data_IF_245357730925
#
_entry.id   IF_245357730925
#
_cell.length_a   1.000
_cell.length_b   1.000
_cell.length_c   1.000
_cell.angle_alpha   90.00
_cell.angle_beta   90.00
_cell.angle_gamma   90.00
#
_symmetry.space_group_name_H-M   'P 1'
#
loop_
_entity.id
_entity.type
_entity.pdbx_description
1 polymer ?
#
# COMPACT_ATOMS: atom_id res chain seq x y z
N UNK A 1 1.01 -8.81 -20.05
CA UNK A 1 -0.17 -8.27 -19.33
C UNK A 1 -0.79 -9.31 -18.36
N UNK A 2 -1.46 -10.46 -19.03
CA UNK A 2 -1.77 -11.32 -18.43
C UNK A 2 -1.30 -12.28 -17.72
N UNK A 3 0.09 -12.30 -18.15
CA UNK A 3 0.97 -13.42 -17.26
C UNK A 3 1.13 -12.71 -16.20
N UNK A 4 1.50 -11.75 -15.77
CA UNK A 4 2.09 -10.79 -14.57
C UNK A 4 0.40 -10.95 -14.07
N UNK A 5 -0.98 -10.73 -14.09
CA UNK A 5 -1.75 -10.58 -13.34
C UNK A 5 -2.04 -12.15 -12.67
N UNK A 6 -1.67 -13.10 -13.84
CA UNK A 6 -1.93 -14.09 -13.36
C UNK A 6 -1.17 -15.08 -12.07
N UNK A 7 0.30 -14.57 -11.88
CA UNK A 7 1.64 -14.60 -11.12
C UNK A 7 0.87 -13.85 -10.14
N UNK A 8 0.55 -12.80 -9.72
CA UNK A 8 0.16 -12.03 -8.83
C UNK A 8 -1.04 -12.69 -8.02
N UNK A 9 -1.87 -12.49 -8.71
CA UNK A 9 -3.21 -13.81 -8.23
C UNK A 9 -2.77 -15.14 -7.61
N UNK A 10 -2.14 -16.05 -8.73
CA UNK A 10 -1.53 -16.63 -7.82
C UNK A 10 -1.02 -16.59 -6.30
N UNK A 11 -0.14 -15.97 -6.24
CA UNK A 11 0.68 -15.36 -5.29
C UNK A 11 -0.75 -15.07 -3.96
N UNK A 12 -1.16 -14.15 -3.95
CA UNK A 12 -2.58 -13.72 -3.42
C UNK A 12 -3.46 -15.17 -3.05
N UNK A 13 -3.73 -16.00 -3.98
CA UNK A 13 -4.35 -17.16 -3.73
C UNK A 13 -3.48 -17.98 -2.79
N UNK A 14 -2.16 -18.61 -3.00
CA UNK A 14 -1.49 -19.38 -2.08
C UNK A 14 -1.05 -18.77 -0.64
N UNK A 15 -1.31 -17.14 -0.45
CA UNK A 15 -0.57 -16.95 0.85
C UNK A 15 -1.77 -15.86 1.63
N UNK A 16 -2.93 -15.17 0.75
CA UNK A 16 -3.76 -14.37 1.32
C UNK A 16 -5.24 -15.14 0.30
N UNK A 17 -5.80 -16.03 0.42
CA UNK A 17 -6.72 -16.12 -0.19
C UNK A 17 -7.99 -15.53 -0.32
N UNK A 18 -8.58 -15.00 1.29
CA UNK A 18 -9.20 -14.14 2.06
C UNK A 18 -9.09 -13.07 0.85
N UNK A 19 -7.98 -12.06 0.30
CA UNK A 19 -8.31 -10.94 -0.68
C UNK A 19 -8.62 -11.45 -1.84
N UNK A 20 -8.66 -12.50 -2.57
CA UNK A 20 -9.28 -13.46 -3.65
C UNK A 20 -10.80 -13.49 -3.63
N UNK A 21 -11.36 -13.83 -2.34
CA UNK A 21 -12.68 -14.20 -2.40
C UNK A 21 -13.43 -12.28 -2.03
N UNK A 22 -12.88 -11.91 -0.97
CA UNK A 22 -13.05 -10.23 -1.20
C UNK A 22 -13.59 -9.33 -2.38
N UNK A 23 -12.37 -9.61 -3.64
CA UNK A 23 -12.41 -9.67 -4.86
C UNK A 23 -13.49 -9.67 -5.48
N UNK A 24 -13.75 -10.96 -5.43
CA UNK A 24 -15.38 -11.65 -5.72
C UNK A 24 -16.78 -11.71 -5.66
N UNK A 25 -16.45 -10.87 -4.39
CA UNK A 25 -17.50 -10.16 -3.68
C UNK A 25 -18.12 -8.52 -4.21
N UNK A 26 -16.86 -8.17 -4.30
CA UNK A 26 -16.65 -6.49 -5.32
C UNK A 26 -17.36 -6.87 -6.62
N UNK A 27 -16.80 -8.53 -7.37
CA UNK A 27 -17.27 -8.59 -9.23
C UNK A 27 -19.02 -9.02 -8.74
N UNK A 28 -19.24 -9.69 -7.89
CA UNK A 28 -20.69 -9.77 -7.71
C UNK A 28 -21.42 -8.74 -7.48
N UNK A 29 -21.23 -7.37 -6.53
CA UNK A 29 -22.09 -6.60 -6.16
C UNK A 29 -21.94 -5.84 -7.03
N UNK A 30 -20.81 -5.45 -7.78
CA UNK A 30 -20.67 -4.72 -8.67
C UNK A 30 -21.33 -5.04 -10.41
N UNK A 31 -21.21 -6.54 -10.41
CA UNK A 31 -21.72 -6.76 -11.80
C UNK A 31 -20.62 -6.95 -12.92
N UNK A 32 -18.76 -6.44 -12.50
CA UNK A 32 -18.17 -6.33 -13.33
C UNK A 32 -17.12 -7.99 -13.23
N UNK A 33 -17.26 -8.08 -14.20
CA UNK A 33 -15.98 -9.15 -14.43
C UNK A 33 -14.77 -9.25 -13.91
N UNK A 34 -14.70 -10.36 -13.19
CA UNK A 34 -13.79 -10.70 -11.93
C UNK A 34 -11.98 -9.87 -12.40
N UNK A 35 -11.94 -10.30 -13.55
CA UNK A 35 -11.19 -9.82 -13.98
C UNK A 35 -10.32 -8.36 -14.07
N UNK A 36 -11.46 -7.86 -14.37
CA UNK A 36 -11.50 -5.88 -14.42
C UNK A 36 -11.20 -5.83 -12.94
N UNK A 37 -11.93 -6.63 -11.76
CA UNK A 37 -11.71 -6.29 -10.46
C UNK A 37 -10.13 -6.76 -10.11
N UNK A 38 -9.91 -7.71 -10.66
CA UNK A 38 -8.40 -8.05 -10.31
C UNK A 38 -7.22 -6.90 -10.90
N UNK A 39 -7.67 -6.42 -12.06
CA UNK A 39 -6.66 -5.11 -12.86
C UNK A 39 -6.78 -4.08 -12.46
N UNK A 40 -8.39 -3.58 -11.48
CA UNK A 40 -8.04 -2.75 -10.92
C UNK A 40 -7.11 -2.31 -9.55
N UNK A 41 -7.17 -3.78 -8.87
CA UNK A 41 -6.07 -3.95 -7.81
C UNK A 41 -4.30 -4.04 -7.89
N UNK A 42 -4.34 -4.39 -9.46
CA UNK A 42 -3.02 -5.06 -9.93
C UNK A 42 -2.36 -3.84 -10.50
N UNK A 43 -2.90 -2.89 -10.90
CA UNK A 43 -2.20 -1.87 -11.63
C UNK A 43 -2.31 -0.79 -10.90
N UNK A 44 -0.89 0.03 -10.95
CA UNK A 44 -0.83 1.22 -9.80
C UNK A 44 -1.30 2.52 -10.15
N UNK A 45 -2.05 2.32 -11.65
CA UNK A 45 -2.71 3.54 -12.00
C UNK A 45 -4.29 3.41 -12.99
N UNK A 46 -5.20 3.20 -11.95
CA UNK A 46 -6.47 3.03 -12.43
C UNK A 46 -6.86 4.01 -13.76
N UNK A 47 -6.43 5.28 -14.01
CA UNK A 47 -6.05 5.81 -15.45
C UNK A 47 -5.56 5.06 -16.70
N UNK A 48 -4.67 4.48 -15.93
CA UNK A 48 -4.70 3.13 -17.57
C UNK A 48 -5.85 1.98 -17.75
N UNK A 49 -5.98 1.63 -16.65
CA UNK A 49 -7.20 0.60 -16.53
C UNK A 49 -8.64 1.14 -17.32
N UNK A 50 -8.75 2.36 -16.80
CA UNK A 50 -10.12 3.16 -17.55
C UNK A 50 -9.80 3.62 -19.06
N UNK A 51 -8.47 3.99 -19.55
CA UNK A 51 -8.29 4.29 -20.91
C UNK A 51 -7.91 2.78 -21.94
N UNK A 52 -7.90 1.83 -21.11
CA UNK A 52 -7.28 0.30 -22.06
C UNK A 52 -9.24 -0.64 -21.74
N UNK A 53 -10.23 0.08 -21.32
CA UNK A 53 -11.81 -0.36 -21.34
C UNK A 53 -12.24 0.83 -22.17
N UNK A 54 -11.95 1.29 -22.46
CA UNK A 54 -12.35 2.52 -23.31
C UNK A 54 -13.71 3.73 -22.19
N UNK A 55 -13.85 3.40 -20.85
CA UNK A 55 -15.17 3.34 -20.64
C UNK A 55 -15.70 4.93 -20.29
N UNK A 56 -14.23 5.53 -19.99
CA UNK A 56 -14.10 7.13 -19.83
C UNK A 56 -13.31 7.97 -21.11
N UNK A 57 -14.10 9.21 -21.41
CA UNK A 57 -13.54 9.93 -22.53
C UNK A 57 -12.67 11.06 -21.39
N UNK A 58 -11.76 10.39 -20.87
CA UNK A 58 -10.76 11.33 -19.99
C UNK A 58 -9.96 11.99 -20.73
N UNK A 59 -10.37 13.08 -20.98
CA UNK A 59 -9.45 13.85 -21.32
C UNK A 59 -8.05 14.07 -20.33
N UNK A 60 -7.10 14.02 -20.84
CA UNK A 60 -5.76 14.10 -20.34
C UNK A 60 -5.74 13.96 -18.48
N UNK A 61 -5.59 13.31 -17.75
CA UNK A 61 -5.13 12.79 -16.47
C UNK A 61 -3.75 13.63 -16.72
N UNK A 62 -2.78 14.78 -16.42
CA UNK A 62 -1.69 14.75 -17.25
C UNK A 62 -0.76 14.06 -16.40
N UNK A 63 0.41 13.73 -16.17
CA UNK A 63 1.79 13.03 -15.37
C UNK A 63 1.48 13.99 -14.40
N UNK A 64 0.73 13.58 -13.39
CA UNK A 64 1.36 14.49 -11.67
C UNK A 64 1.60 13.19 -10.94
N UNK A 65 3.04 14.11 -10.63
CA UNK A 65 4.14 13.38 -9.76
C UNK A 65 2.52 13.22 -8.76
N UNK A 66 2.20 12.29 -7.90
CA UNK A 66 1.63 11.86 -6.49
C UNK A 66 2.81 11.74 -5.67
N UNK A 67 3.11 12.81 -4.74
CA UNK A 67 3.83 13.44 -4.26
C UNK A 67 3.38 12.48 -2.65
N UNK A 68 4.42 12.37 -1.33
CA UNK A 68 3.79 11.57 -0.37
C UNK A 68 4.71 12.32 0.92
N UNK A 69 4.52 12.87 1.92
CA UNK A 69 5.43 12.94 3.08
C UNK A 69 4.56 11.82 4.06
N UNK A 70 5.89 10.79 4.98
CA UNK A 70 5.24 10.67 6.12
C UNK A 70 6.27 10.85 7.16
N UNK A 71 5.99 11.36 8.28
CA UNK A 71 6.58 11.61 9.45
C UNK A 71 5.68 10.99 10.70
N UNK A 72 7.12 10.32 11.39
CA UNK A 72 6.85 9.99 12.56
C UNK A 72 7.25 10.19 14.11
N UNK A 73 6.70 10.50 14.87
CA UNK A 73 7.33 10.63 16.08
C UNK A 73 6.84 9.93 17.35
N UNK A 74 7.97 9.47 17.65
CA UNK A 74 8.28 8.17 18.51
C UNK A 74 7.32 8.68 20.45
N UNK A 75 7.56 9.93 20.14
CA UNK A 75 6.67 10.03 21.65
C UNK A 75 6.67 11.51 21.55
N UNK A 76 5.25 11.59 22.21
CA UNK A 76 4.72 13.09 22.05
C UNK A 76 3.59 13.09 23.51
N UNK A 77 2.91 14.16 23.60
CA UNK A 77 2.14 14.36 24.79
C UNK A 77 0.57 13.44 24.63
N UNK A 78 0.75 13.13 23.34
CA UNK A 78 -0.46 12.29 22.77
C UNK A 78 0.17 11.16 22.69
N UNK A 79 1.01 10.34 23.08
CA UNK A 79 1.82 8.91 22.54
C UNK A 79 2.29 9.05 20.94
N UNK A 80 2.75 7.93 20.33
CA UNK A 80 3.33 8.30 19.53
C UNK A 80 2.42 8.26 18.42
N UNK A 81 3.01 9.39 17.19
CA UNK A 81 1.90 10.05 16.31
C UNK A 81 2.43 9.44 14.43
N UNK A 82 1.75 9.47 13.93
CA UNK A 82 2.02 9.44 12.69
C UNK A 82 1.34 9.88 11.40
N UNK A 83 2.25 10.81 10.88
CA UNK A 83 1.00 11.81 9.73
C UNK A 83 1.64 11.73 8.68
N UNK A 84 0.93 11.85 7.92
CA UNK A 84 1.15 11.44 6.46
C UNK A 84 0.45 12.68 5.39
N UNK A 85 0.77 13.42 4.25
CA UNK A 85 0.36 13.72 3.34
C UNK A 85 -0.16 12.86 1.83
N UNK A 86 -0.71 13.08 1.27
CA UNK A 86 -1.04 12.30 0.09
C UNK A 86 -1.32 13.78 -1.15
N UNK A 87 -0.53 14.20 -1.67
CA UNK A 87 -0.65 15.02 -2.75
C UNK A 87 -0.54 14.11 -4.31
N UNK A 88 -1.97 14.50 -4.76
CA UNK A 88 -2.37 14.14 -6.10
C UNK A 88 -3.64 14.75 -6.40
N UNK A 89 -4.02 14.27 -7.78
CA UNK A 89 -4.95 14.90 -8.31
C UNK A 89 -6.54 15.16 -7.07
N UNK A 90 -7.07 16.49 -7.44
CA UNK A 90 -8.28 16.50 -6.82
C UNK A 90 -9.19 15.69 -6.82
N UNK A 91 -9.48 15.34 -8.26
CA UNK A 91 -10.15 14.15 -9.24
C UNK A 91 -10.35 12.97 -8.23
N UNK A 92 -8.88 12.53 -7.34
CA UNK A 92 -9.32 11.29 -6.80
C UNK A 92 -10.05 11.89 -5.41
N UNK A 93 -9.75 12.59 -4.69
CA UNK A 93 -10.50 12.62 -3.61
C UNK A 93 -11.97 12.60 -3.28
N UNK A 94 -13.08 12.59 -4.11
CA UNK A 94 -14.10 12.26 -4.08
C UNK A 94 -14.13 10.25 -3.79
N UNK A 95 -13.57 9.91 -4.11
CA UNK A 95 -13.01 8.32 -4.33
C UNK A 95 -12.43 7.40 -3.32
N UNK A 96 -12.15 8.10 -1.75
CA UNK A 96 -11.67 7.80 -1.07
C UNK A 96 -12.86 7.91 0.63
N UNK A 97 -12.96 6.96 1.01
CA UNK A 97 -13.35 7.04 1.93
C UNK A 97 -12.49 6.32 3.44
N UNK A 98 -12.86 6.73 4.83
CA UNK A 98 -12.93 6.08 6.31
C UNK A 98 -13.45 5.13 6.18
N UNK A 99 -13.12 3.68 6.56
CA UNK A 99 -13.74 2.74 6.53
C UNK A 99 -13.42 1.84 8.03
N UNK A 100 -14.37 1.48 8.80
CA UNK A 100 -13.46 0.77 9.65
C UNK A 100 -13.96 -1.19 9.37
N UNK A 101 -12.90 -1.77 9.19
CA UNK A 101 -13.07 -3.06 8.88
C UNK A 101 -12.35 -4.32 9.91
N UNK A 102 -13.18 -5.30 10.15
CA UNK A 102 -13.27 -6.32 11.03
C UNK A 102 -13.37 -7.61 10.58
N UNK A 103 -11.63 -7.99 9.74
CA UNK A 103 -11.91 -9.94 8.94
C UNK A 103 -12.49 -10.08 9.74
N UNK A 104 -12.76 -11.52 9.64
CA UNK A 104 -13.02 -12.74 10.24
C UNK A 104 -11.26 -13.40 11.08
N UNK A 105 -10.34 -13.32 9.95
CA UNK A 105 -8.69 -13.46 10.53
C UNK A 105 -8.23 -12.19 10.66
N UNK A 106 -7.35 -12.13 11.28
CA UNK A 106 -5.98 -10.62 11.63
C UNK A 106 -6.86 -9.98 12.60
N UNK A 107 -6.64 -8.79 12.24
CA UNK A 107 -6.78 -7.46 12.77
C UNK A 107 -7.80 -6.65 12.26
N UNK A 108 -8.86 -6.15 13.41
CA UNK A 108 -9.84 -5.42 12.91
C UNK A 108 -9.04 -3.64 12.65
N UNK A 109 -9.37 -2.98 11.41
CA UNK A 109 -8.15 -1.91 11.20
C UNK A 109 -9.64 -0.42 11.03
N UNK A 110 -9.27 0.65 11.05
CA UNK A 110 -9.28 2.28 10.61
C UNK A 110 -8.48 2.57 9.13
N UNK A 111 -9.53 2.10 8.13
CA UNK A 111 -8.32 2.74 6.79
C UNK A 111 -8.78 3.66 6.17
N UNK A 112 -8.14 4.45 5.24
CA UNK A 112 -8.51 5.21 4.42
C UNK A 112 -8.14 4.57 3.12
N UNK A 113 -9.57 4.61 2.17
CA UNK A 113 -9.23 3.43 1.41
C UNK A 113 -9.86 3.97 0.20
N UNK A 114 -9.42 2.97 -0.96
CA UNK A 114 -10.51 4.11 -2.61
C UNK A 114 -11.73 3.08 -2.64
N UNK A 115 -12.95 3.75 -2.90
CA UNK A 115 -14.38 3.31 -2.84
C UNK A 115 -14.15 2.08 -3.95
N UNK A 116 -14.56 1.30 -3.52
CA UNK A 116 -15.46 0.18 -4.48
C UNK A 116 -13.58 -1.28 -4.67
N UNK A 117 -12.35 -1.10 -3.85
CA UNK A 117 -11.39 -1.52 -3.91
C UNK A 117 -11.20 -2.00 -2.57
N UNK A 118 -9.91 -2.89 -2.31
CA UNK A 118 -9.41 -3.23 -1.39
C UNK A 118 -8.04 -2.71 -1.25
N UNK A 119 -8.19 -1.74 -1.99
CA UNK A 119 -6.69 -0.86 -1.87
C UNK A 119 -6.88 0.29 -0.79
N UNK A 120 -5.53 0.29 0.25
CA UNK A 120 -5.39 1.12 1.23
C UNK A 120 -4.55 2.19 1.50
N UNK A 121 -4.71 3.25 1.35
CA UNK A 121 -3.74 4.37 1.48
C UNK A 121 -2.56 4.57 2.91
N UNK A 122 -3.31 4.40 3.92
CA UNK A 122 -3.19 3.91 5.89
C UNK A 122 -3.89 4.12 6.37
N UNK A 123 -3.64 3.16 7.27
CA UNK A 123 -4.51 3.32 8.53
C UNK A 123 -3.80 2.74 9.91
N UNK A 124 -4.62 2.04 10.90
CA UNK A 124 -4.11 1.98 11.98
C UNK A 124 -4.91 0.12 12.39
N UNK A 125 -4.54 -0.28 12.94
CA UNK A 125 -5.07 -1.87 13.32
C UNK A 125 -5.48 -1.79 14.93
N UNK A 126 -5.96 -2.34 15.41
CA UNK A 126 -6.41 -2.47 16.82
C UNK A 126 -5.63 -3.33 17.73
N UNK A 127 -4.28 -3.36 17.15
CA UNK A 127 -3.33 -3.55 18.51
C UNK A 127 -2.55 -2.28 18.44
N UNK A 128 -2.63 -0.85 17.54
CA UNK A 128 -2.44 0.17 17.51
C UNK A 128 -1.00 0.45 16.62
N UNK A 129 -1.10 -0.84 15.49
CA UNK A 129 -0.22 -0.68 14.66
C UNK A 129 -0.40 0.40 13.26
N UNK A 130 0.38 1.40 12.87
CA UNK A 130 -0.12 1.77 11.98
C UNK A 130 1.11 1.99 10.96
N UNK A 131 0.79 2.21 9.46
CA UNK A 131 0.70 2.14 8.68
C UNK A 131 0.76 3.50 7.52
N UNK A 132 1.88 3.86 7.00
CA UNK A 132 1.86 5.03 6.44
C UNK A 132 2.54 4.56 4.76
N UNK A 133 2.56 5.44 3.57
CA UNK A 133 3.37 5.25 2.62
C UNK A 133 3.56 6.11 1.63
N UNK A 134 4.88 6.30 0.89
CA UNK A 134 5.04 6.71 -0.10
C UNK A 134 5.88 6.21 -1.41
N UNK A 135 5.59 6.63 -2.49
CA UNK A 135 5.93 6.13 -3.50
C UNK A 135 7.88 6.52 -4.14
N UNK A 136 8.08 5.46 -4.29
CA UNK A 136 9.67 5.53 -4.73
C UNK A 136 9.71 4.93 -6.12
N UNK A 137 10.27 5.85 -7.00
CA UNK A 137 11.17 4.99 -8.35
C UNK A 137 11.84 4.27 -8.54
N UNK A 138 11.64 3.06 -9.33
CA UNK A 138 12.42 1.80 -9.42
C UNK A 138 12.33 1.25 -10.98
N UNK A 139 12.72 1.05 -11.73
CA UNK A 139 12.93 0.58 -12.99
C UNK A 139 12.52 -1.27 -12.83
N UNK A 140 12.72 -1.68 -11.72
CA UNK A 140 12.94 -3.32 -11.33
C UNK A 140 11.04 -3.57 -11.23
N UNK A 141 11.17 -4.55 -11.68
CA UNK A 141 9.88 -5.45 -11.34
C UNK A 141 9.61 -6.72 -10.63
N UNK A 142 8.94 -7.36 -10.09
CA UNK A 142 8.67 -8.58 -9.65
C UNK A 142 6.95 -8.71 -10.36
N UNK A 143 7.10 -9.66 -10.85
CA UNK A 143 5.89 -10.05 -11.23
C UNK A 143 4.85 -10.93 -10.42
N UNK A 144 5.52 -11.46 -9.19
CA UNK A 144 5.13 -12.54 -8.17
C UNK A 144 4.61 -11.43 -6.99
N UNK A 145 5.41 -9.91 -7.24
CA UNK A 145 5.13 -9.44 -5.91
C UNK A 145 3.79 -8.62 -5.72
N UNK A 146 3.64 -8.10 -4.51
CA UNK A 146 2.21 -7.49 -4.10
C UNK A 146 2.17 -5.71 -4.20
N UNK A 147 0.57 -5.27 -5.23
CA UNK A 147 0.71 -4.14 -5.37
C UNK A 147 0.87 -3.15 -3.86
N UNK A 148 1.40 -2.29 -4.01
CA UNK A 148 1.38 -1.32 -2.57
C UNK A 148 0.33 -1.17 -1.48
N UNK A 149 -0.96 -0.66 -2.24
CA UNK A 149 -2.44 -0.44 -1.56
C UNK A 149 -2.78 -1.98 -1.28
N UNK A 150 -2.37 -2.93 -1.54
CA UNK A 150 -2.46 -4.50 -0.75
C UNK A 150 -1.15 -4.82 0.23
N UNK A 151 -0.19 -3.94 -0.11
CA UNK A 151 0.94 -4.18 0.95
C UNK A 151 0.18 -3.68 2.27
N UNK A 152 -0.38 -2.51 2.10
CA UNK A 152 -0.91 -1.53 3.43
C UNK A 152 -1.93 -2.07 4.35
N UNK A 153 -2.97 -3.19 3.20
CA UNK A 153 -4.05 -4.28 4.04
C UNK A 153 -3.22 -4.59 4.53
N UNK A 154 -2.74 -5.55 4.12
CA UNK A 154 -1.95 -6.98 4.18
C UNK A 154 -1.37 -6.50 5.65
N UNK A 155 -0.36 -5.34 6.08
CA UNK A 155 0.26 -5.28 6.96
C UNK A 155 -0.22 -4.82 8.23
N UNK A 156 -1.67 -4.33 8.25
CA UNK A 156 -2.16 -3.43 8.95
C UNK A 156 -3.51 -5.01 9.19
N UNK A 157 -3.52 -6.12 8.32
CA UNK A 157 -4.57 -7.29 8.83
C UNK A 157 -3.76 -8.50 9.46
N UNK A 158 -2.14 -8.56 9.13
CA UNK A 158 -1.35 -9.50 9.49
C UNK A 158 -0.58 -9.70 11.06
N UNK A 159 -0.07 -7.94 10.68
CA UNK A 159 0.98 -7.55 12.10
C UNK A 159 0.65 -7.05 12.87
N UNK A 160 1.15 -6.94 14.27
CA UNK A 160 0.89 -6.25 15.56
C UNK A 160 1.49 -5.31 15.94
N UNK A 161 2.00 -5.23 15.73
CA UNK A 161 3.49 -4.70 15.47
C UNK A 161 4.57 -4.20 14.63
N UNK A 162 5.79 -2.81 14.29
CA UNK A 162 6.33 -2.74 13.87
C UNK A 162 7.41 -3.82 13.48
N UNK A 163 7.93 -4.56 14.08
CA UNK A 163 9.04 -5.66 13.95
C UNK A 163 8.56 -6.68 12.95
N UNK A 164 6.92 -7.17 13.43
CA UNK A 164 6.11 -8.02 11.91
C UNK A 164 6.09 -7.36 10.97
N UNK A 165 5.69 -6.07 10.45
CA UNK A 165 5.58 -5.33 9.73
C UNK A 165 6.96 -5.37 9.28
N UNK A 166 8.41 -5.18 9.56
CA UNK A 166 8.92 -5.58 8.94
C UNK A 166 9.88 -6.48 8.49
N UNK A 167 9.32 -7.87 8.94
CA UNK A 167 9.70 -9.36 8.72
C UNK A 167 9.01 -9.23 7.48
N UNK A 168 7.47 -9.22 7.63
CA UNK A 168 6.61 -8.97 6.71
C UNK A 168 7.00 -8.55 5.17
N UNK A 169 7.38 -7.40 5.57
CA UNK A 169 7.81 -6.33 4.14
C UNK A 169 9.19 -6.71 3.23
N UNK A 170 9.91 -7.61 4.23
CA UNK A 170 11.51 -8.81 3.91
C UNK A 170 11.00 -9.83 3.48
N UNK A 171 9.83 -10.91 3.46
CA UNK A 171 9.29 -11.51 3.16
C UNK A 171 8.57 -11.48 2.01
N UNK A 172 7.73 -10.23 1.58
CA UNK A 172 6.96 -10.47 0.57
C UNK A 172 6.94 -8.85 0.12
N UNK A 173 7.76 -9.02 -1.45
CA UNK A 173 7.95 -7.86 -2.14
C UNK A 173 6.80 -7.37 -3.03
N UNK A 174 7.36 -6.05 -3.32
CA UNK A 174 6.35 -5.26 -4.28
C UNK A 174 6.44 -5.45 -5.51
N UNK A 175 5.70 -5.73 -6.44
CA UNK A 175 5.36 -5.91 -7.76
C UNK A 175 6.40 -4.71 -9.09
N UNK A 176 6.11 -3.64 -8.80
CA UNK A 176 6.85 -2.74 -9.32
C UNK A 176 6.84 -1.48 -8.50
N UNK A 177 8.01 -0.40 -8.44
CA UNK A 177 8.70 0.64 -8.28
C UNK A 177 8.99 0.16 -6.93
N UNK A 178 9.53 0.93 -6.37
CA UNK A 178 9.79 1.21 -5.01
C UNK A 178 8.77 1.94 -3.97
N UNK A 179 8.79 1.40 -2.70
CA UNK A 179 8.04 2.19 -1.83
C UNK A 179 8.62 2.21 -0.62
N UNK A 180 8.17 3.56 0.12
CA UNK A 180 8.64 3.70 1.56
C UNK A 180 7.06 3.17 2.36
N UNK A 181 7.70 2.41 2.97
CA UNK A 181 6.11 1.73 4.07
C UNK A 181 7.00 2.36 5.14
N UNK A 182 6.00 3.42 5.97
CA UNK A 182 6.18 4.11 7.48
C UNK A 182 5.51 3.29 8.18
N UNK A 183 6.16 2.92 9.40
CA UNK A 183 5.60 1.70 10.16
C UNK A 183 5.62 2.22 11.95
N UNK A 184 4.65 2.53 12.54
CA UNK A 184 4.95 2.77 13.96
C UNK A 184 3.98 1.73 14.79
N UNK A 185 4.36 1.39 16.39
CA UNK A 185 3.26 0.70 16.98
C UNK A 185 2.99 1.83 17.95
N UNK A 186 1.99 1.89 19.01
CA UNK A 186 1.39 1.98 20.00
C UNK A 186 2.38 2.12 21.23
N UNK A 187 3.64 1.40 21.52
CA UNK A 187 5.11 1.29 22.42
C UNK A 187 6.25 2.36 21.72
N UNK A 188 5.90 3.34 20.69
CA UNK A 188 7.02 3.99 20.09
C UNK A 188 7.58 3.22 18.84
N UNK A 189 7.84 2.00 18.93
CA UNK A 189 8.76 1.41 17.73
C UNK A 189 8.98 1.96 16.34
N UNK A 190 9.33 2.42 16.06
CA UNK A 190 8.94 2.94 14.60
C UNK A 190 9.87 2.26 13.16
N UNK A 191 9.76 2.23 12.36
CA UNK A 191 10.90 2.04 11.06
C UNK A 191 10.03 2.74 9.44
N UNK A 192 10.68 2.70 9.36
CA UNK A 192 10.56 3.32 7.26
C UNK A 192 11.38 2.32 6.95
N UNK A 193 10.91 1.15 6.34
CA UNK A 193 11.39 0.16 4.91
C UNK A 193 10.99 0.80 3.49
N UNK A 194 12.25 1.05 3.13
CA UNK A 194 12.78 0.99 1.51
C UNK A 194 12.31 0.08 0.79
N UNK A 195 11.45 -0.14 0.36
CA UNK A 195 11.10 -1.60 -0.45
C UNK A 195 10.95 -1.59 -2.01
N UNK A 196 12.33 -2.37 -3.22
CA UNK A 196 11.83 -2.79 -4.20
C UNK A 196 11.39 -3.61 -4.30
N UNK A 197 11.07 -4.01 -5.55
CA UNK A 197 10.71 -5.91 -6.51
C UNK A 197 11.76 -6.84 -6.03
N UNK A 198 12.98 -6.09 -5.83
CA UNK A 198 14.32 -7.04 -5.22
C UNK A 198 15.11 -7.02 -4.52
N UNK A 199 14.91 -5.87 -3.18
CA UNK A 199 15.33 -4.94 -2.41
C UNK A 199 14.83 -4.59 -1.41
N UNK A 200 15.40 -4.71 -0.02
CA UNK A 200 14.75 -4.28 0.88
C UNK A 200 15.95 -2.97 2.24
N UNK A 201 15.65 -2.43 2.45
CA UNK A 201 16.28 -1.56 3.67
C UNK A 201 15.23 -0.90 4.97
N UNK A 202 16.30 -1.10 5.98
CA UNK A 202 15.08 -0.81 6.75
C UNK A 202 15.77 0.65 7.93
N UNK A 203 15.45 2.12 8.22
CA UNK A 203 16.04 2.55 8.66
C UNK A 203 14.90 3.09 10.21
N UNK A 204 15.52 3.52 11.14
CA UNK A 204 14.92 3.83 11.91
C UNK A 204 15.04 5.08 12.73
N UNK A 205 14.33 5.51 13.94
CA UNK A 205 14.43 6.92 14.27
C UNK A 205 15.59 7.39 14.59
N UNK A 206 15.97 8.75 14.50
CA UNK A 206 16.68 9.46 15.13
C UNK A 206 16.32 10.17 15.73
N UNK A 207 17.03 10.63 17.10
CA UNK A 207 16.33 11.74 18.44
C UNK A 207 14.71 11.61 18.29
N UNK A 208 13.64 10.40 18.13
CA UNK A 208 12.78 10.47 17.99
C UNK A 208 11.74 11.07 17.12
N UNK A 209 12.33 11.37 15.74
CA UNK A 209 11.84 11.38 14.72
C UNK A 209 12.13 10.49 13.52
N UNK A 210 11.34 10.18 12.68
CA UNK A 210 11.46 9.85 11.34
C UNK A 210 10.70 10.22 10.21
N UNK A 211 11.27 10.50 8.81
CA UNK A 211 10.80 10.80 8.19
C UNK A 211 10.63 10.33 6.82
N UNK A 212 9.92 10.26 5.69
CA UNK A 212 10.32 9.88 4.39
C UNK A 212 9.56 10.54 3.58
N UNK A 213 9.72 10.25 2.45
CA UNK A 213 9.18 11.34 1.37
C UNK A 213 9.28 9.98 -0.20
N UNK A 214 9.44 11.00 -1.33
CA UNK A 214 9.45 9.87 -2.95
C UNK A 214 10.72 9.56 -3.53
N UNK A 215 11.63 9.53 -2.49
CA UNK A 215 13.07 9.30 -2.76
C UNK A 215 13.69 8.00 -1.51
N UNK A 216 14.77 7.46 -2.18
CA UNK A 216 15.58 6.13 -1.16
C UNK A 216 16.42 7.31 -0.27
N UNK A 217 17.05 6.85 0.54
CA UNK A 217 17.96 7.07 1.66
C UNK A 217 19.08 6.09 1.71
N UNK A 218 18.42 4.86 2.15
CA UNK A 218 19.68 3.89 2.04
C UNK A 218 20.45 4.18 0.87
N UNK A 219 21.94 4.01 1.11
CA UNK A 219 22.58 3.99 -0.02
C UNK A 219 22.72 2.76 -1.22
N UNK A 220 22.49 1.74 -0.22
CA UNK A 220 22.30 0.54 -0.95
C UNK A 220 21.16 0.23 -2.15
N UNK A 221 19.90 1.43 -1.38
CA UNK A 221 18.66 1.48 -3.16
C UNK A 221 18.79 2.48 -3.39
N UNK A 222 20.01 3.02 -3.63
CA UNK A 222 20.09 4.24 -4.68
C UNK A 222 20.46 3.88 -6.23
N UNK A 223 20.83 2.50 -6.54
CA UNK A 223 21.53 2.16 -7.41
C UNK A 223 21.01 1.05 -8.52
N UNK A 224 19.55 1.22 -8.34
CA UNK A 224 18.56 0.92 -9.05
C UNK A 224 17.95 1.98 -10.08
#
# INVERSE_FOLDING_TARGET
MEGARLRLLETLQKHFPYLVEEMSGIAEATGLEPEIIHLIHFKPTFSRVVKELKVLRTESIGNQSNDCSNIVFTESDRGPLLGKTLDGSSASGPNRLIARVFPEDGHGMLLMMYLGTLNVETGVNDKGFAVGNSSIHFHSTNPRGISRNLMVRLLLQECANTEEGVEFLKKYSTVNRGYNFMLLDKNGNAANVERSPTDCCVRRPENRVLFCVNHCVCENMVRD
#
